data_IF_431324946034
#
_entry.id   IF_431324946034
#
_cell.length_a   1.000
_cell.length_b   1.000
_cell.length_c   1.000
_cell.angle_alpha   90.00
_cell.angle_beta   90.00
_cell.angle_gamma   90.00
#
_symmetry.space_group_name_H-M   'P 1'
#
loop_
_entity.id
_entity.type
_entity.pdbx_description
1 polymer ?
#
# COMPACT_ATOMS: atom_id res chain seq x y z
N UNK A 1 25.14 -25.55 9.34
CA UNK A 1 26.35 -25.30 10.26
C UNK A 1 25.47 -23.79 10.39
N UNK A 2 24.86 -23.38 11.62
CA UNK A 2 24.33 -22.06 11.69
C UNK A 2 25.24 -21.35 12.21
N UNK A 3 25.71 -20.20 11.62
CA UNK A 3 26.36 -18.81 12.09
C UNK A 3 25.72 -18.73 13.36
N UNK A 4 26.45 -18.73 14.54
CA UNK A 4 26.09 -17.91 15.76
C UNK A 4 25.71 -16.50 15.65
N UNK A 5 26.01 -15.77 14.55
CA UNK A 5 25.76 -13.88 14.36
C UNK A 5 24.33 -14.18 13.92
N UNK A 6 23.98 -15.09 12.92
CA UNK A 6 22.30 -14.85 12.34
C UNK A 6 21.18 -15.32 12.91
N UNK A 7 21.44 -13.90 13.93
CA UNK A 7 20.14 -13.71 14.59
C UNK A 7 18.61 -14.18 13.74
N UNK A 8 18.09 -15.25 13.22
CA UNK A 8 16.87 -15.43 13.18
C UNK A 8 15.84 -15.12 13.30
N UNK A 9 15.16 -13.94 13.04
CA UNK A 9 13.57 -13.12 13.38
C UNK A 9 13.03 -13.88 12.85
N UNK A 10 11.09 -14.47 13.21
CA UNK A 10 10.72 -14.75 12.32
C UNK A 10 9.72 -13.00 11.38
N UNK A 11 10.16 -13.19 10.00
CA UNK A 11 9.21 -12.30 9.38
C UNK A 11 8.11 -11.68 9.76
N UNK A 12 7.21 -12.06 10.27
CA UNK A 12 5.81 -11.81 10.74
C UNK A 12 5.98 -11.16 12.11
N UNK A 13 6.99 -11.66 12.83
CA UNK A 13 7.19 -10.94 14.35
C UNK A 13 7.76 -9.24 13.92
N UNK A 14 8.55 -9.44 13.00
CA UNK A 14 9.04 -8.15 12.69
C UNK A 14 7.90 -7.05 12.31
N UNK A 15 7.17 -7.98 11.29
CA UNK A 15 5.81 -6.98 10.80
C UNK A 15 5.12 -6.50 11.64
N UNK A 16 4.58 -7.72 12.98
CA UNK A 16 3.92 -7.26 13.90
C UNK A 16 3.97 -6.34 15.12
N UNK A 17 5.74 -6.12 15.16
CA UNK A 17 6.29 -5.40 15.58
C UNK A 17 6.25 -3.56 15.76
N UNK A 18 6.74 -3.46 13.90
CA UNK A 18 6.24 -2.34 13.40
C UNK A 18 5.51 -2.03 13.04
N UNK A 19 3.83 -2.86 12.99
CA UNK A 19 2.86 -2.69 12.99
C UNK A 19 2.50 -1.46 14.69
N UNK A 20 2.94 -2.49 15.98
CA UNK A 20 2.54 -1.96 17.12
C UNK A 20 3.42 -0.30 17.37
N UNK A 21 4.53 -0.36 16.77
CA UNK A 21 4.97 0.97 16.78
C UNK A 21 4.75 1.99 15.90
N UNK A 22 4.06 1.70 14.96
CA UNK A 22 3.43 2.80 14.08
C UNK A 22 1.96 3.02 14.68
N UNK A 23 1.29 1.83 15.26
CA UNK A 23 -0.18 2.71 16.34
C UNK A 23 0.56 3.57 17.17
N UNK A 24 1.53 3.16 18.01
CA UNK A 24 1.83 3.84 19.12
C UNK A 24 2.25 5.24 18.98
N UNK A 25 2.77 5.40 17.21
CA UNK A 25 2.85 7.33 17.36
C UNK A 25 1.48 7.48 16.38
N UNK A 26 0.47 6.86 16.74
CA UNK A 26 -1.02 7.67 16.17
C UNK A 26 -1.17 7.33 14.72
N UNK A 27 -0.31 6.08 14.22
CA UNK A 27 -0.31 6.18 12.59
C UNK A 27 -2.40 4.93 12.72
N UNK A 28 -3.14 5.50 11.83
CA UNK A 28 -4.31 4.47 11.62
C UNK A 28 -3.70 3.28 10.45
N UNK A 29 -4.17 2.36 10.69
CA UNK A 29 -3.93 0.73 10.05
C UNK A 29 -5.40 -0.04 10.20
N UNK A 30 -6.04 0.63 9.20
CA UNK A 30 -7.17 0.05 9.10
C UNK A 30 -7.06 -1.22 7.27
N UNK A 31 -7.46 -2.59 7.57
CA UNK A 31 -7.93 -3.49 7.50
C UNK A 31 -8.82 -3.57 6.49
N UNK A 32 -8.75 -4.61 5.83
CA UNK A 32 -9.70 -4.92 4.75
C UNK A 32 -10.15 -3.79 3.85
N UNK A 33 -9.36 -3.10 3.37
CA UNK A 33 -9.23 -1.90 2.51
C UNK A 33 -8.55 -1.97 1.46
N UNK A 34 -8.86 -2.14 -0.16
CA UNK A 34 -8.38 -2.36 -0.81
C UNK A 34 -8.13 -0.70 -1.72
N UNK A 35 -6.87 -0.61 -2.21
CA UNK A 35 -6.47 0.78 -3.03
C UNK A 35 -6.77 0.00 -4.24
N UNK A 36 -7.48 1.00 -5.14
CA UNK A 36 -8.00 0.59 -6.40
C UNK A 36 -7.28 1.56 -7.49
N UNK A 37 -7.93 2.79 -7.11
CA UNK A 37 -7.23 4.19 -8.54
C UNK A 37 -6.40 5.23 -7.06
N UNK A 38 -5.52 5.53 -7.97
CA UNK A 38 -5.03 6.68 -7.08
C UNK A 38 -4.89 7.86 -8.40
N UNK A 39 -5.53 9.07 -7.89
CA UNK A 39 -5.46 10.04 -8.87
C UNK A 39 -4.84 11.79 -8.38
N UNK A 40 -4.08 12.31 -8.81
CA UNK A 40 -3.59 13.45 -8.47
C UNK A 40 -4.60 15.03 -8.90
N UNK A 41 -5.15 15.67 -7.91
CA UNK A 41 -6.00 16.84 -8.40
C UNK A 41 -5.59 17.92 -8.77
N UNK A 42 -3.95 18.25 -9.07
CA UNK A 42 -2.93 19.14 -8.85
C UNK A 42 -2.28 19.78 -7.65
N UNK A 43 -3.05 19.53 -6.33
CA UNK A 43 -2.99 19.84 -4.95
C UNK A 43 -3.00 18.85 -4.03
N UNK A 44 -3.52 17.46 -4.13
CA UNK A 44 -3.00 16.37 -3.19
C UNK A 44 -3.90 14.78 -4.21
N UNK A 45 -3.35 13.96 -3.68
CA UNK A 45 -4.08 12.74 -4.21
C UNK A 45 -5.43 12.75 -3.76
N UNK A 46 -5.91 11.95 -4.33
CA UNK A 46 -7.87 11.28 -4.00
C UNK A 46 -7.18 9.53 -4.10
N UNK A 47 -7.27 8.99 -3.18
CA UNK A 47 -7.09 7.62 -3.30
C UNK A 47 -8.29 6.58 -2.98
N UNK A 48 -8.93 6.08 -4.12
CA UNK A 48 -10.22 5.74 -4.50
C UNK A 48 -10.12 4.07 -3.34
N UNK A 49 -10.81 3.52 -2.90
CA UNK A 49 -10.79 2.04 -2.21
C UNK A 49 -11.85 1.41 -1.77
N UNK A 50 -11.89 0.23 -1.97
CA UNK A 50 -12.96 -0.58 -1.96
C UNK A 50 -12.73 -1.35 -0.32
N UNK A 51 -14.23 -1.24 -0.15
CA UNK A 51 -14.00 -2.33 1.20
C UNK A 51 -13.56 -3.76 1.38
N UNK A 52 -13.84 -4.48 1.69
CA UNK A 52 -12.75 -6.06 1.36
C UNK A 52 -13.42 -7.17 2.60
N UNK A 53 -14.63 -7.73 1.76
CA UNK A 53 -15.85 -8.46 2.59
C UNK A 53 -15.43 -10.09 2.34
N UNK A 54 -15.67 -10.70 3.09
CA UNK A 54 -15.21 -12.41 3.28
C UNK A 54 -16.51 -13.03 2.41
N UNK A 55 -16.14 -13.80 1.58
CA UNK A 55 -17.24 -14.86 1.08
C UNK A 55 -16.51 -16.19 0.57
N UNK A 56 -16.71 -16.86 1.34
CA UNK A 56 -16.76 -18.75 1.44
C UNK A 56 -14.79 -18.59 1.15
N UNK A 57 -14.47 -17.37 2.85
CA UNK A 57 -12.93 -18.15 3.13
C UNK A 57 -12.52 -17.28 2.17
N UNK A 58 -12.81 -16.28 0.73
CA UNK A 58 -11.92 -15.29 0.34
C UNK A 58 -12.13 -14.26 0.49
N UNK A 59 -11.62 -12.63 0.36
CA UNK A 59 -11.58 -11.87 0.07
C UNK A 59 -12.06 -11.31 -1.13
N UNK A 60 -13.11 -10.45 -1.31
CA UNK A 60 -13.79 -10.01 -2.73
C UNK A 60 -14.00 -8.19 -2.58
N UNK A 61 -13.77 -7.70 -3.21
CA UNK A 61 -14.17 -6.27 -2.75
C UNK A 61 -15.87 -6.37 -3.09
N UNK A 62 -16.20 -5.45 -1.87
CA UNK A 62 -17.36 -4.99 -2.20
C UNK A 62 -18.08 -3.64 -2.74
N UNK A 63 -19.79 -3.53 -3.12
CA UNK A 63 -19.76 -2.20 -4.28
C UNK A 63 -19.45 -0.61 -2.53
N UNK A 64 -18.98 -1.12 -1.49
CA UNK A 64 -18.93 0.36 -0.90
C UNK A 64 -17.02 0.87 -0.90
N UNK A 65 -17.45 1.66 -1.43
CA UNK A 65 -15.82 2.60 -1.88
C UNK A 65 -16.11 3.72 -1.11
N UNK A 66 -14.66 4.31 -0.47
CA UNK A 66 -14.09 5.38 -0.02
C UNK A 66 -13.29 6.23 -0.64
N UNK A 67 -13.01 7.66 -0.17
CA UNK A 67 -12.27 8.21 -1.80
C UNK A 67 -11.38 8.46 0.23
N UNK A 68 -9.77 8.64 0.49
CA UNK A 68 -9.04 9.61 0.79
C UNK A 68 -7.87 10.08 0.44
N UNK A 69 -8.24 11.42 0.88
CA UNK A 69 -7.27 12.07 0.64
C UNK A 69 -5.85 12.44 1.20
N UNK A 70 -4.74 12.04 0.43
CA UNK A 70 -3.62 12.38 0.97
C UNK A 70 -2.51 13.70 0.23
N UNK A 71 -1.59 13.98 0.97
CA UNK A 71 -0.31 14.81 0.24
C UNK A 71 0.65 14.10 -0.13
N UNK A 72 0.95 12.91 0.34
CA UNK A 72 1.74 11.88 -0.52
C UNK A 72 1.55 10.27 0.15
N UNK A 73 1.62 9.58 -1.48
CA UNK A 73 1.41 8.69 -1.68
C UNK A 73 2.34 7.82 -1.37
N UNK A 74 2.41 6.57 -0.69
CA UNK A 74 3.53 5.05 -0.70
C UNK A 74 2.89 4.10 -1.24
N UNK A 75 3.64 3.46 -2.19
CA UNK A 75 2.90 2.31 -2.91
C UNK A 75 4.19 1.11 -2.30
N UNK A 76 3.37 0.00 -0.71
CA UNK A 76 4.53 -0.83 -0.89
C UNK A 76 4.19 -2.12 -0.81
N UNK A 77 3.01 -2.48 -1.98
CA UNK A 77 2.51 -3.56 -2.41
C UNK A 77 3.21 -4.60 -2.99
N UNK A 78 3.34 -5.57 -2.74
CA UNK A 78 4.05 -7.18 -3.19
C UNK A 78 3.11 -6.98 -4.79
N UNK A 79 3.47 -7.51 -5.69
CA UNK A 79 3.10 -7.41 -6.91
C UNK A 79 1.46 -7.90 -6.84
N UNK A 80 0.70 -7.04 -7.30
CA UNK A 80 -1.00 -7.40 -7.24
C UNK A 80 -1.10 -7.36 -8.66
N UNK A 81 -1.75 -8.72 -9.31
CA UNK A 81 -2.41 -8.76 -10.76
C UNK A 81 -4.10 -8.44 -10.54
N UNK A 82 -4.40 -6.78 -10.33
CA UNK A 82 -4.91 -6.16 -10.74
C UNK A 82 -4.81 -5.36 -11.42
N UNK A 83 -4.58 -5.76 -12.85
CA UNK A 83 -4.27 -4.60 -14.21
C UNK A 83 -5.72 -5.50 -15.09
N UNK A 84 -6.55 -4.78 -15.19
CA UNK A 84 -7.60 -4.21 -15.94
C UNK A 84 -7.44 -2.90 -16.10
N UNK A 85 -6.89 -1.89 -17.14
CA UNK A 85 -7.10 -0.81 -16.36
C UNK A 85 -5.42 -0.12 -17.17
N UNK A 86 -5.18 0.44 -18.16
CA UNK A 86 -3.81 0.62 -18.57
C UNK A 86 -4.36 2.38 -17.96
N UNK A 87 -2.37 2.85 -17.76
CA UNK A 87 -2.36 4.03 -17.33
C UNK A 87 -2.49 4.01 -15.50
N UNK A 88 -1.63 4.10 -15.04
CA UNK A 88 -1.29 4.49 -14.01
C UNK A 88 0.45 4.24 -13.84
N UNK A 89 0.82 5.39 -14.98
CA UNK A 89 2.41 6.00 -15.07
C UNK A 89 1.83 7.70 -15.74
N UNK A 90 1.64 8.26 -14.23
CA UNK A 90 2.09 9.51 -14.46
C UNK A 90 3.81 9.33 -14.37
N UNK A 91 4.49 8.95 -15.49
CA UNK A 91 5.86 9.44 -16.00
C UNK A 91 6.00 10.93 -16.20
N UNK A 92 6.45 11.79 -15.56
CA UNK A 92 7.26 12.32 -15.69
C UNK A 92 8.57 12.11 -16.65
N UNK A 93 8.20 13.23 -17.64
CA UNK A 93 8.70 13.28 -19.04
C UNK A 93 10.29 13.49 -18.95
N UNK A 94 10.52 13.83 -17.94
CA UNK A 94 12.26 14.32 -17.37
C UNK A 94 13.13 12.95 -16.87
N UNK A 95 12.31 12.16 -16.43
CA UNK A 95 13.02 10.87 -16.35
C UNK A 95 12.73 9.44 -16.82
N UNK A 96 14.50 9.42 -16.63
CA UNK A 96 14.42 8.01 -18.11
C UNK A 96 14.30 6.76 -17.27
N UNK A 97 14.50 6.86 -16.01
CA UNK A 97 14.39 5.21 -15.02
C UNK A 97 13.73 5.66 -14.44
N UNK A 98 12.53 4.72 -14.21
CA UNK A 98 11.45 4.41 -13.29
C UNK A 98 11.43 3.99 -12.14
N UNK A 99 12.27 5.06 -11.03
CA UNK A 99 12.77 5.15 -10.08
C UNK A 99 11.66 5.51 -8.95
N UNK A 100 11.22 4.89 -7.88
CA UNK A 100 9.95 5.24 -6.88
C UNK A 100 10.36 6.61 -6.54
N UNK A 101 10.34 7.58 -7.07
CA UNK A 101 10.57 9.44 -6.50
C UNK A 101 9.91 9.49 -5.13
N UNK A 102 11.04 9.41 -4.12
CA UNK A 102 11.06 9.62 -2.81
C UNK A 102 11.15 11.09 -2.54
N UNK A 103 9.98 11.65 -2.27
CA UNK A 103 9.44 12.82 -2.25
C UNK A 103 10.84 12.86 -0.71
N UNK A 104 11.16 14.48 -0.68
CA UNK A 104 12.19 15.04 0.17
C UNK A 104 11.39 15.52 1.26
#
# INVERSE_FOLDING_TARGET
MYHATDGYINPADVTMAMAKGARQRGVEIVRRLQADSFEWTGTHWEVTCSKMIEKRGNLIASDEQVVITAEHVVTASRQSRAAHGEDARHQDPSDPCGAPVYCH
#
